data_IF_789800985558
#
_entry.id   IF_789800985558
#
_cell.length_a   1.000
_cell.length_b   1.000
_cell.length_c   1.000
_cell.angle_alpha   90.00
_cell.angle_beta   90.00
_cell.angle_gamma   90.00
#
_symmetry.space_group_name_H-M   'P 1'
#
loop_
_entity.id
_entity.type
_entity.pdbx_description
1 polymer ?
#
# COMPACT_ATOMS: atom_id res chain seq x y z
N UNK A 1 55.78 -1.20 40.17
CA UNK A 1 56.69 0.03 39.75
C UNK A 1 55.76 0.76 38.38
N UNK A 2 54.99 2.30 38.43
CA UNK A 2 53.86 2.35 37.99
C UNK A 2 54.46 3.46 36.72
N UNK A 3 53.57 3.05 35.74
CA UNK A 3 53.61 4.51 34.90
C UNK A 3 52.23 4.56 34.01
N UNK A 4 51.35 5.89 34.71
CA UNK A 4 50.57 6.36 34.01
C UNK A 4 50.76 6.95 32.56
N UNK A 5 49.89 6.67 31.83
CA UNK A 5 49.13 7.69 30.59
C UNK A 5 48.13 8.08 30.27
N UNK A 6 47.97 9.25 30.40
CA UNK A 6 46.99 10.44 29.72
C UNK A 6 47.06 10.91 28.90
N UNK A 7 45.83 10.31 27.76
CA UNK A 7 46.04 10.54 27.04
C UNK A 7 44.25 11.09 26.59
N UNK A 8 44.17 12.09 26.18
CA UNK A 8 42.95 12.94 25.77
C UNK A 8 41.81 12.78 24.38
N UNK A 9 41.15 13.25 25.75
CA UNK A 9 39.36 13.15 24.91
C UNK A 9 39.75 14.65 24.07
N UNK A 10 39.32 14.10 22.77
CA UNK A 10 39.19 15.19 21.64
C UNK A 10 37.50 15.12 21.30
N UNK A 11 37.07 15.74 21.86
CA UNK A 11 35.53 16.11 21.57
C UNK A 11 35.20 17.09 20.17
N UNK A 12 34.97 16.17 19.23
CA UNK A 12 34.55 17.29 18.09
C UNK A 12 32.93 17.34 17.35
N UNK A 13 33.17 18.53 18.27
CA UNK A 13 31.26 19.23 18.06
C UNK A 13 31.34 19.19 16.69
N UNK A 14 29.68 18.48 16.23
CA UNK A 14 29.85 18.53 14.85
C UNK A 14 28.77 19.84 14.90
N UNK A 15 29.48 20.87 14.21
CA UNK A 15 28.45 22.10 14.02
C UNK A 15 27.75 21.83 12.97
N UNK A 16 26.49 21.72 12.91
CA UNK A 16 25.10 21.75 11.55
C UNK A 16 24.89 22.82 11.82
N UNK A 17 25.10 23.29 10.49
CA UNK A 17 25.29 24.61 9.98
C UNK A 17 25.63 24.79 8.47
N UNK A 18 25.04 24.02 7.41
CA UNK A 18 24.89 23.74 5.77
C UNK A 18 24.01 23.32 5.40
N UNK A 19 22.78 23.68 5.54
CA UNK A 19 21.63 22.56 4.75
C UNK A 19 20.78 23.53 4.58
N UNK A 20 20.86 25.10 4.93
CA UNK A 20 20.08 26.05 4.19
C UNK A 20 20.51 26.99 3.68
N UNK A 21 21.12 27.14 2.45
CA UNK A 21 21.68 27.43 1.41
C UNK A 21 21.18 27.21 -0.10
N UNK A 22 19.79 27.77 -0.81
CA UNK A 22 19.67 27.40 -1.94
C UNK A 22 17.84 27.50 -2.06
N UNK A 23 18.34 28.73 -2.99
CA UNK A 23 17.45 29.51 -4.04
C UNK A 23 16.34 29.80 -4.07
N UNK A 24 16.09 31.32 -3.84
CA UNK A 24 15.37 32.14 -4.61
C UNK A 24 13.74 31.37 -4.95
N UNK A 25 12.78 31.41 -3.96
CA UNK A 25 11.44 31.63 -4.43
C UNK A 25 10.56 33.19 -4.10
N UNK A 26 10.49 33.91 -5.38
CA UNK A 26 10.35 35.30 -4.93
C UNK A 26 9.19 35.40 -4.63
N UNK A 27 9.16 36.44 -3.22
CA UNK A 27 8.39 36.85 -2.64
C UNK A 27 7.72 37.74 -3.53
N UNK A 28 6.65 37.97 -4.06
CA UNK A 28 5.59 39.20 -4.77
C UNK A 28 5.55 40.36 -3.28
N UNK A 29 6.54 41.23 -3.58
CA UNK A 29 6.28 42.19 -2.63
C UNK A 29 4.78 42.98 -3.03
N UNK A 30 4.06 43.66 -2.42
CA UNK A 30 2.91 44.72 -3.29
C UNK A 30 3.26 45.72 -2.56
N UNK A 31 3.87 46.17 -3.76
CA UNK A 31 4.27 47.89 -3.24
C UNK A 31 3.30 48.69 -2.85
N UNK A 32 3.28 49.05 -2.14
CA UNK A 32 2.40 50.28 -1.17
C UNK A 32 2.45 51.20 -1.54
N UNK A 33 3.48 51.62 -2.54
CA UNK A 33 3.56 52.82 -2.81
C UNK A 33 2.58 54.18 -3.57
N UNK A 34 1.36 53.52 -3.81
CA UNK A 34 0.01 54.24 -4.56
C UNK A 34 -0.73 55.12 -3.60
N UNK A 35 -0.26 55.10 -2.47
CA UNK A 35 -1.53 55.75 -1.59
C UNK A 35 -1.05 57.14 -0.98
N UNK A 36 -0.54 57.78 -1.91
CA UNK A 36 -0.16 59.33 -1.23
C UNK A 36 -0.24 60.33 -2.39
N UNK A 37 -1.98 60.32 -2.73
CA UNK A 37 -2.01 61.74 -3.73
C UNK A 37 -3.60 61.83 -3.55
N UNK A 38 -3.93 63.02 -3.37
CA UNK A 38 -5.00 63.97 -3.63
C UNK A 38 -5.88 63.47 -2.48
N UNK A 39 -6.38 63.82 -1.14
CA UNK A 39 -7.93 64.05 -0.85
C UNK A 39 -7.95 66.07 -1.40
N UNK A 40 -8.60 66.18 -3.01
CA UNK A 40 -9.43 67.46 -3.11
C UNK A 40 -10.55 67.06 -3.94
N UNK A 41 -11.39 67.26 -3.09
CA UNK A 41 -13.03 67.85 -3.67
C UNK A 41 -13.82 67.21 -4.07
N UNK A 42 -14.56 66.68 -2.93
CA UNK A 42 -16.20 66.34 -3.22
C UNK A 42 -16.64 67.21 -4.11
N UNK A 43 -16.70 67.01 -5.62
CA UNK A 43 -17.98 67.22 -5.99
C UNK A 43 -18.81 66.85 -5.74
N UNK A 44 -20.33 67.45 -5.75
CA UNK A 44 -21.38 66.84 -5.55
C UNK A 44 -21.90 66.02 -7.12
N UNK A 45 -22.58 65.16 -6.84
CA UNK A 45 -23.44 63.90 -7.49
C UNK A 45 -23.92 64.20 -8.95
N UNK A 46 -23.20 64.32 -9.82
CA UNK A 46 -24.08 64.47 -11.32
C UNK A 46 -25.20 63.08 -11.22
N UNK A 47 -26.01 63.01 -11.25
CA UNK A 47 -27.54 62.24 -11.98
C UNK A 47 -27.29 62.24 -12.78
N UNK A 48 -26.53 61.95 -14.26
CA UNK A 48 -25.91 61.77 -15.89
C UNK A 48 -26.72 60.57 -15.70
N UNK A 49 -27.76 59.84 -15.55
CA UNK A 49 -28.17 58.93 -15.83
C UNK A 49 -27.49 58.34 -17.19
N UNK A 50 -26.10 58.08 -17.34
CA UNK A 50 -25.97 57.53 -18.57
C UNK A 50 -27.08 56.00 -18.82
N UNK A 51 -27.54 55.85 -19.73
CA UNK A 51 -28.88 54.65 -20.64
C UNK A 51 -27.79 53.92 -21.05
N UNK A 52 -27.90 52.68 -20.46
CA UNK A 52 -26.94 51.77 -21.00
C UNK A 52 -27.29 51.49 -22.14
N UNK A 53 -27.01 51.59 -23.07
CA UNK A 53 -27.44 51.05 -24.38
C UNK A 53 -27.42 49.24 -24.92
N UNK A 54 -28.29 48.84 -24.65
CA UNK A 54 -28.51 47.56 -24.61
C UNK A 54 -28.83 46.75 -25.83
N UNK A 55 -28.22 47.72 -26.80
CA UNK A 55 -27.94 47.25 -28.54
C UNK A 55 -27.12 46.82 -28.66
N UNK A 56 -25.77 46.98 -28.17
CA UNK A 56 -24.53 46.48 -28.17
C UNK A 56 -24.39 45.05 -27.55
N UNK A 57 -25.26 44.23 -27.03
CA UNK A 57 -25.19 42.96 -26.78
C UNK A 57 -25.25 42.30 -27.70
N UNK A 58 -23.84 42.08 -28.11
CA UNK A 58 -23.88 40.70 -29.34
C UNK A 58 -24.32 39.50 -28.29
N UNK A 59 -24.78 38.51 -28.83
CA UNK A 59 -24.78 37.54 -28.06
C UNK A 59 -23.76 36.39 -28.63
N UNK A 60 -22.73 36.22 -27.03
CA UNK A 60 -21.62 35.65 -27.17
C UNK A 60 -22.31 34.03 -28.16
N UNK A 61 -21.56 33.84 -29.32
CA UNK A 61 -22.19 32.58 -29.64
C UNK A 61 -21.75 31.10 -28.70
N UNK A 62 -22.78 30.43 -28.69
CA UNK A 62 -22.33 29.32 -27.71
C UNK A 62 -20.99 28.52 -28.19
N UNK A 63 -20.88 28.03 -29.25
CA UNK A 63 -19.63 27.61 -29.85
C UNK A 63 -18.38 27.68 -29.52
N UNK A 64 -18.17 29.35 -29.12
CA UNK A 64 -17.08 29.98 -28.59
C UNK A 64 -17.05 29.87 -27.32
N UNK A 65 -17.93 29.88 -26.66
CA UNK A 65 -17.79 29.42 -25.37
C UNK A 65 -17.57 28.11 -24.78
N UNK A 66 -17.78 27.47 -25.72
CA UNK A 66 -17.68 25.62 -25.39
C UNK A 66 -16.52 25.51 -25.74
N UNK A 67 -15.60 26.36 -27.00
CA UNK A 67 -14.57 25.83 -26.76
C UNK A 67 -13.42 26.72 -26.06
N UNK A 68 -13.86 27.27 -25.35
CA UNK A 68 -12.61 28.21 -24.32
C UNK A 68 -13.01 27.39 -23.11
N UNK A 69 -13.71 27.12 -22.62
CA UNK A 69 -14.20 26.69 -21.02
C UNK A 69 -13.22 25.20 -21.61
N UNK A 70 -13.50 24.36 -22.58
CA UNK A 70 -12.82 22.81 -22.84
C UNK A 70 -11.05 23.53 -22.68
N UNK A 71 -10.37 24.43 -23.34
CA UNK A 71 -9.29 24.79 -23.29
C UNK A 71 -8.66 25.14 -22.13
N UNK A 72 -9.07 25.71 -21.50
CA UNK A 72 -9.07 26.15 -19.91
C UNK A 72 -9.11 25.18 -18.63
N UNK A 73 -9.84 23.92 -19.23
CA UNK A 73 -9.59 22.48 -17.91
C UNK A 73 -9.07 22.09 -18.77
N UNK A 74 -8.36 22.12 -20.28
CA UNK A 74 -8.00 20.99 -20.89
C UNK A 74 -6.58 20.73 -19.92
N UNK A 75 -6.80 19.70 -19.51
CA UNK A 75 -5.93 18.96 -18.28
C UNK A 75 -4.62 18.70 -18.89
N UNK A 76 -3.57 19.96 -18.92
CA UNK A 76 -2.75 20.07 -19.64
C UNK A 76 -1.21 19.22 -18.28
N UNK A 77 -1.90 19.31 -17.30
CA UNK A 77 -1.08 18.70 -16.32
C UNK A 77 -1.61 17.74 -15.34
N UNK A 78 -2.35 16.78 -15.29
CA UNK A 78 -2.90 15.54 -15.75
C UNK A 78 -1.53 14.60 -16.26
N UNK A 79 -0.10 14.07 -15.91
CA UNK A 79 0.33 13.28 -16.40
C UNK A 79 -0.45 12.43 -16.07
N UNK A 80 -0.78 11.72 -17.62
CA UNK A 80 -0.88 10.50 -18.16
C UNK A 80 -0.20 9.60 -17.39
N UNK A 81 -0.16 9.25 -16.41
CA UNK A 81 1.18 8.22 -15.97
C UNK A 81 1.01 6.97 -16.93
N UNK A 82 2.14 7.25 -18.18
CA UNK A 82 1.74 6.44 -19.02
C UNK A 82 2.04 4.82 -18.02
N UNK A 83 1.74 4.39 -18.82
CA UNK A 83 2.34 2.80 -18.14
C UNK A 83 3.64 2.28 -17.90
N UNK A 84 3.89 2.44 -16.61
CA UNK A 84 5.02 2.06 -16.23
C UNK A 84 5.09 0.44 -15.95
N UNK A 85 6.46 -0.40 -16.81
CA UNK A 85 6.31 -1.54 -16.60
C UNK A 85 6.98 -2.07 -15.15
N UNK A 86 7.62 -1.13 -14.20
CA UNK A 86 8.19 -1.25 -13.00
C UNK A 86 7.32 -1.85 -12.10
N UNK A 87 5.70 -1.47 -11.37
CA UNK A 87 4.50 -1.94 -10.89
C UNK A 87 4.46 -3.47 -11.14
N UNK A 88 4.18 -3.76 -12.27
CA UNK A 88 3.87 -4.70 -12.53
C UNK A 88 4.87 -5.83 -13.08
N UNK A 89 6.15 -5.65 -12.76
CA UNK A 89 7.88 -6.53 -12.40
C UNK A 89 7.66 -6.68 -11.52
N UNK A 90 7.40 -5.90 -9.99
CA UNK A 90 7.46 -5.93 -8.75
C UNK A 90 6.29 -6.64 -8.09
N UNK A 91 5.28 -6.76 -8.21
CA UNK A 91 4.45 -7.41 -8.42
C UNK A 91 4.29 -9.05 -8.51
N UNK A 92 4.97 -9.06 -10.09
CA UNK A 92 5.66 -10.12 -10.55
C UNK A 92 6.30 -10.69 -9.46
N UNK A 93 7.36 -10.27 -9.33
CA UNK A 93 7.99 -10.51 -7.89
C UNK A 93 7.91 -10.63 -7.09
N UNK A 94 7.17 -9.94 -6.43
CA UNK A 94 6.60 -10.12 -4.73
C UNK A 94 5.38 -11.46 -5.03
N UNK A 95 4.78 -11.65 -6.02
CA UNK A 95 4.23 -13.23 -6.06
C UNK A 95 4.39 -14.47 -6.34
N UNK A 96 5.71 -14.03 -6.95
CA UNK A 96 6.67 -15.18 -7.14
C UNK A 96 7.49 -15.59 -5.92
N UNK A 97 7.60 -14.48 -5.34
CA UNK A 97 8.40 -15.19 -3.63
C UNK A 97 7.55 -15.89 -3.30
N UNK A 98 6.67 -15.21 -2.79
CA UNK A 98 5.50 -14.60 -1.50
C UNK A 98 4.57 -16.58 -1.98
N UNK A 99 4.23 -16.64 -2.90
CA UNK A 99 3.78 -17.80 -3.71
C UNK A 99 5.00 -18.80 -3.60
N UNK A 100 5.87 -18.79 -3.91
CA UNK A 100 7.07 -20.14 -4.25
C UNK A 100 7.53 -20.49 -2.41
N UNK A 101 7.50 -19.53 -2.05
CA UNK A 101 8.06 -19.47 -0.29
C UNK A 101 6.39 -21.25 -0.10
N UNK A 102 5.14 -20.24 -0.08
CA UNK A 102 3.91 -21.16 0.23
C UNK A 102 3.67 -22.16 -0.05
N UNK A 103 3.88 -22.12 -1.28
CA UNK A 103 3.94 -22.96 -1.90
C UNK A 103 5.01 -24.71 -1.46
N UNK A 104 6.07 -24.24 -1.67
CA UNK A 104 7.08 -25.21 -1.02
C UNK A 104 6.78 -25.67 0.38
N UNK A 105 6.20 -24.60 1.58
CA UNK A 105 5.61 -25.10 2.20
C UNK A 105 4.41 -25.98 2.51
N UNK A 106 3.71 -25.54 1.84
CA UNK A 106 2.34 -26.61 1.34
C UNK A 106 2.70 -28.44 0.74
N UNK A 107 3.75 -28.38 -0.02
CA UNK A 107 4.43 -29.13 -0.77
C UNK A 107 4.59 -30.17 0.98
N UNK A 108 5.79 -29.63 1.77
CA UNK A 108 6.26 -29.88 2.81
C UNK A 108 5.40 -31.00 3.80
N UNK A 109 4.48 -29.70 4.18
CA UNK A 109 3.02 -30.11 4.83
C UNK A 109 2.12 -31.23 4.33
N UNK A 110 1.50 -31.12 2.85
CA UNK A 110 0.83 -32.20 2.59
C UNK A 110 1.55 -33.74 2.39
N UNK A 111 2.69 -33.39 1.60
CA UNK A 111 3.30 -34.28 1.14
C UNK A 111 4.51 -35.45 1.98
N UNK A 112 5.42 -34.17 2.58
CA UNK A 112 6.29 -34.70 3.40
C UNK A 112 7.63 -34.26 2.19
N UNK A 113 7.49 -33.45 0.96
CA UNK A 113 8.25 -33.32 0.24
C UNK A 113 9.69 -32.45 1.30
N UNK A 114 10.88 -32.58 0.25
CA UNK A 114 11.93 -31.68 1.56
C UNK A 114 12.02 -31.66 2.54
N UNK A 115 12.62 -32.57 3.18
CA UNK A 115 12.26 -33.39 4.54
C UNK A 115 10.82 -32.72 5.73
N UNK A 116 10.40 -32.14 4.82
CA UNK A 116 8.92 -31.87 5.66
C UNK A 116 8.32 -33.00 6.35
N UNK A 117 7.35 -32.53 7.27
CA UNK A 117 6.54 -33.80 8.22
C UNK A 117 5.73 -34.11 7.76
N UNK A 118 5.47 -34.17 6.36
CA UNK A 118 3.51 -34.81 5.98
C UNK A 118 2.47 -34.31 6.47
N UNK A 119 1.51 -34.39 5.88
CA UNK A 119 -0.49 -34.33 6.69
C UNK A 119 -0.28 -34.91 8.34
N UNK A 120 0.53 -35.86 8.42
CA UNK A 120 0.24 -36.83 9.52
C UNK A 120 1.52 -36.16 11.14
N UNK A 121 2.17 -35.92 10.60
CA UNK A 121 3.30 -35.33 11.67
C UNK A 121 2.98 -33.93 11.40
N UNK A 122 2.59 -33.23 10.78
CA UNK A 122 2.04 -31.69 10.49
C UNK A 122 0.49 -31.56 11.65
N UNK A 123 -0.06 -32.76 11.48
CA UNK A 123 -1.57 -32.60 12.44
C UNK A 123 -0.88 -33.03 13.77
N UNK A 124 0.08 -33.96 14.09
CA UNK A 124 0.88 -34.28 15.50
C UNK A 124 1.02 -33.45 15.79
N UNK A 125 2.29 -32.13 15.13
CA UNK A 125 2.57 -30.64 16.09
C UNK A 125 1.30 -29.94 16.33
N UNK A 126 0.25 -29.34 15.66
CA UNK A 126 -1.33 -29.10 15.58
C UNK A 126 -1.51 -29.44 17.06
N UNK A 127 -1.77 -30.77 17.29
CA UNK A 127 -2.22 -31.47 18.18
C UNK A 127 -1.49 -31.29 19.66
N UNK A 128 0.03 -31.16 19.63
CA UNK A 128 0.86 -30.62 20.57
C UNK A 128 0.34 -29.23 20.73
N UNK A 129 0.40 -28.43 19.92
CA UNK A 129 -0.08 -26.99 20.11
C UNK A 129 -1.24 -26.67 20.73
N UNK A 130 -2.06 -27.66 20.99
CA UNK A 130 -3.84 -27.48 21.66
C UNK A 130 -4.63 -27.55 20.56
N UNK A 131 -4.53 -27.34 19.54
CA UNK A 131 -5.45 -27.55 18.54
C UNK A 131 -6.50 -29.00 19.04
N UNK A 132 -8.09 -29.08 18.32
CA UNK A 132 -8.83 -30.34 19.08
C UNK A 132 -8.98 -30.94 17.53
N UNK A 133 -9.01 -30.28 16.57
CA UNK A 133 -9.12 -30.78 15.27
C UNK A 133 -8.03 -31.23 14.38
N UNK A 134 -7.41 -31.45 15.25
CA UNK A 134 -5.34 -31.40 14.12
C UNK A 134 -5.59 -31.68 13.17
N UNK A 135 -5.99 -32.75 12.66
CA UNK A 135 -6.00 -33.08 11.10
C UNK A 135 -7.27 -32.27 10.54
N UNK A 136 -7.83 -32.17 10.75
CA UNK A 136 -9.06 -31.55 9.29
C UNK A 136 -8.01 -29.97 9.68
N UNK A 137 -7.33 -29.43 10.78
CA UNK A 137 -6.73 -28.05 10.37
C UNK A 137 -5.24 -28.90 9.88
N UNK A 138 -4.90 -29.19 9.84
CA UNK A 138 -3.59 -29.90 9.27
C UNK A 138 -3.96 -29.65 7.40
N UNK A 139 -5.14 -30.60 6.95
CA UNK A 139 -5.07 -30.39 5.63
C UNK A 139 -5.67 -28.77 5.40
N UNK A 140 -6.93 -28.33 6.01
CA UNK A 140 -7.45 -26.83 5.61
C UNK A 140 -5.53 -26.23 5.52
N UNK A 141 -4.83 -26.24 6.11
CA UNK A 141 -3.66 -25.26 6.05
C UNK A 141 -2.53 -25.67 5.05
N UNK A 142 -2.41 -27.13 5.39
CA UNK A 142 -1.64 -27.37 3.94
C UNK A 142 -2.32 -26.86 2.60
N UNK A 143 -3.71 -27.49 2.57
CA UNK A 143 -4.00 -27.14 1.01
C UNK A 143 -4.08 -25.30 1.01
N UNK A 144 -4.27 -24.57 1.59
CA UNK A 144 -4.31 -22.96 1.57
C UNK A 144 -3.22 -23.03 0.87
N UNK A 145 -2.00 -23.21 1.96
CA UNK A 145 -0.67 -23.21 1.24
C UNK A 145 -0.52 -23.46 0.29
N UNK A 146 -0.50 -24.37 0.06
CA UNK A 146 -0.49 -25.31 -1.24
C UNK A 146 -1.43 -24.46 -2.58
N UNK A 147 -2.53 -24.31 -2.40
CA UNK A 147 -3.44 -23.76 -3.96
C UNK A 147 -2.98 -22.04 -3.71
N UNK A 148 -3.30 -21.72 -2.21
CA UNK A 148 -2.57 -20.08 -2.08
C UNK A 148 -1.80 -19.74 -2.64
N UNK A 149 -0.04 -20.51 -2.41
CA UNK A 149 1.49 -20.37 -3.03
C UNK A 149 0.90 -20.27 -4.56
N UNK A 150 0.23 -21.33 -5.51
CA UNK A 150 0.12 -22.38 -6.60
C UNK A 150 -0.24 -20.62 -7.61
N UNK A 151 -1.62 -20.53 -6.74
CA UNK A 151 -2.72 -19.35 -7.25
C UNK A 151 -2.11 -17.79 -7.66
N UNK A 152 -1.40 -17.64 -6.54
CA UNK A 152 -0.45 -16.45 -6.27
C UNK A 152 0.70 -16.50 -7.26
N UNK A 153 1.63 -17.61 -7.84
CA UNK A 153 2.35 -17.68 -8.60
C UNK A 153 1.44 -17.06 -10.04
N UNK A 154 0.76 -18.09 -10.06
CA UNK A 154 -0.17 -17.97 -11.56
C UNK A 154 -0.45 -16.20 -11.61
N UNK A 155 -0.88 -15.70 -10.49
CA UNK A 155 -1.72 -14.43 -10.63
C UNK A 155 -3.18 -14.91 -10.96
N UNK A 156 -3.87 -16.03 -10.23
CA UNK A 156 -5.31 -16.33 -10.26
C UNK A 156 -5.73 -16.41 -8.77
N UNK A 157 -7.73 -15.63 -8.76
CA UNK A 157 -7.85 -15.18 -7.47
C UNK A 157 -6.88 -14.70 -6.55
N UNK A 158 -5.74 -13.66 -7.25
CA UNK A 158 -5.12 -13.01 -6.22
C UNK A 158 -5.56 -12.76 -4.72
N UNK A 159 -6.92 -11.91 -4.78
CA UNK A 159 -7.12 -11.35 -3.64
C UNK A 159 -7.68 -12.57 -2.48
N UNK A 160 -8.36 -13.33 -3.36
CA UNK A 160 -8.37 -14.39 -2.20
C UNK A 160 -7.32 -15.51 -1.56
N UNK A 161 -6.69 -15.96 -2.96
CA UNK A 161 -5.30 -16.14 -2.41
C UNK A 161 -4.53 -16.18 -1.17
N UNK A 162 -4.00 -14.68 -1.26
CA UNK A 162 -3.64 -13.96 -0.46
C UNK A 162 -3.92 -13.59 0.70
N UNK A 163 -5.92 -13.31 1.06
CA UNK A 163 -6.57 -13.10 2.17
C UNK A 163 -6.01 -14.57 2.92
N UNK A 164 -6.08 -15.95 2.33
CA UNK A 164 -5.86 -17.20 2.54
C UNK A 164 -4.64 -17.25 3.75
N UNK A 165 -3.61 -16.90 3.11
CA UNK A 165 -2.38 -16.94 3.17
C UNK A 165 -2.15 -16.40 4.43
N UNK A 166 -2.62 -14.88 4.40
CA UNK A 166 -2.87 -13.69 5.54
C UNK A 166 -3.70 -14.43 6.62
N UNK A 167 -4.47 -14.83 6.66
CA UNK A 167 -5.03 -15.66 7.43
C UNK A 167 -4.23 -16.90 8.38
N UNK A 168 -3.45 -17.74 7.64
CA UNK A 168 -2.35 -18.88 7.96
C UNK A 168 -1.58 -17.85 8.88
N UNK A 169 -0.79 -16.80 7.94
CA UNK A 169 0.09 -15.89 8.75
C UNK A 169 -0.50 -15.07 10.02
N UNK A 170 -1.66 -14.97 10.03
CA UNK A 170 -2.37 -14.15 11.74
C UNK A 170 -2.46 -15.17 12.78
N UNK A 171 -2.83 -16.26 12.43
CA UNK A 171 -2.47 -17.66 13.18
C UNK A 171 -1.56 -18.16 14.07
N UNK A 172 -0.31 -18.27 13.08
CA UNK A 172 0.78 -18.32 12.84
C UNK A 172 1.41 -17.51 14.01
N UNK A 173 1.44 -15.97 13.60
CA UNK A 173 1.93 -14.89 14.72
C UNK A 173 1.39 -14.81 16.14
N UNK A 174 -0.32 -15.42 16.50
CA UNK A 174 -0.63 -15.78 17.48
C UNK A 174 -0.48 -16.74 18.17
N UNK A 175 0.09 -17.60 18.23
CA UNK A 175 0.65 -18.59 18.22
C UNK A 175 1.95 -18.54 18.80
N UNK A 176 2.95 -17.71 17.79
CA UNK A 176 4.33 -17.59 17.87
C UNK A 176 4.82 -16.07 18.89
N UNK A 177 4.42 -14.83 19.14
CA UNK A 177 4.29 -13.95 19.51
C UNK A 177 4.68 -13.86 20.96
N UNK A 178 4.35 -14.45 21.94
CA UNK A 178 5.29 -15.02 22.62
C UNK A 178 6.64 -14.93 22.91
N UNK A 179 7.09 -15.87 21.96
CA UNK A 179 8.71 -16.21 21.63
C UNK A 179 9.50 -14.41 21.35
N UNK A 180 8.59 -13.44 20.88
CA UNK A 180 10.13 -12.21 20.52
C UNK A 180 9.21 -11.89 19.53
N UNK A 181 9.84 -11.08 19.35
CA UNK A 181 9.83 -10.48 17.67
C UNK A 181 11.13 -10.95 17.11
N UNK A 182 12.44 -10.97 17.42
CA UNK A 182 13.38 -11.66 16.81
C UNK A 182 13.64 -13.06 17.51
N UNK A 183 15.03 -13.55 17.20
CA UNK A 183 14.95 -14.73 16.97
C UNK A 183 14.64 -16.07 16.70
N UNK A 184 15.06 -17.23 16.88
CA UNK A 184 14.83 -18.52 15.85
C UNK A 184 13.30 -18.74 16.47
N UNK A 185 12.80 -18.44 17.13
CA UNK A 185 11.05 -18.26 17.96
C UNK A 185 10.54 -16.97 17.48
N UNK A 186 11.41 -15.78 16.89
CA UNK A 186 10.58 -14.57 16.66
C UNK A 186 9.43 -14.82 15.85
N UNK A 187 8.83 -13.48 15.59
CA UNK A 187 7.73 -13.56 14.51
C UNK A 187 8.00 -12.62 13.45
N UNK A 188 9.11 -12.12 13.28
CA UNK A 188 9.74 -11.55 12.39
C UNK A 188 9.30 -11.66 11.06
N UNK A 189 9.96 -12.91 10.54
CA UNK A 189 9.46 -13.57 9.20
C UNK A 189 8.33 -13.78 8.73
N UNK A 190 7.19 -14.33 10.01
CA UNK A 190 5.83 -14.54 9.53
C UNK A 190 5.02 -13.40 9.55
N UNK A 191 5.40 -11.93 9.92
CA UNK A 191 5.22 -10.41 9.93
C UNK A 191 5.43 -9.89 8.72
N UNK A 192 6.58 -10.33 7.84
CA UNK A 192 7.00 -9.94 6.60
C UNK A 192 5.94 -10.93 5.59
N UNK A 193 6.03 -11.65 5.71
CA UNK A 193 5.23 -12.55 5.23
C UNK A 193 3.58 -12.60 4.78
N UNK A 194 3.30 -12.19 5.97
CA UNK A 194 2.01 -11.25 6.19
C UNK A 194 1.65 -10.14 5.76
N UNK A 195 2.85 -8.99 5.69
CA UNK A 195 3.04 -7.77 5.35
C UNK A 195 2.60 -7.92 3.48
N UNK A 196 3.80 -9.11 3.15
CA UNK A 196 3.70 -9.49 1.56
C UNK A 196 2.19 -9.74 1.09
N UNK A 197 1.98 -10.82 1.93
CA UNK A 197 0.53 -10.97 1.37
C UNK A 197 -0.57 -9.76 1.76
N UNK A 198 -0.82 -8.92 2.55
CA UNK A 198 -1.70 -7.78 2.53
C UNK A 198 -0.86 -7.08 1.95
N UNK A 199 -0.15 -6.67 1.32
CA UNK A 199 0.44 -5.89 -0.21
C UNK A 199 -0.50 -6.60 -1.33
N UNK A 200 -0.16 -7.72 -1.35
CA UNK A 200 -0.85 -8.61 -2.39
C UNK A 200 -2.17 -8.59 -2.84
N UNK A 201 -2.89 -8.62 -1.76
CA UNK A 201 -4.35 -8.31 -1.55
C UNK A 201 -4.94 -7.29 -2.02
N UNK A 202 -4.69 -6.26 -1.95
CA UNK A 202 -4.92 -4.85 -2.31
C UNK A 202 -3.91 -3.84 -3.55
N UNK A 203 -3.11 -4.77 -3.76
CA UNK A 203 -2.39 -3.85 -5.04
C UNK A 203 -2.84 -4.68 -6.51
N UNK A 204 -3.39 -6.55 -6.19
CA UNK A 204 -4.02 -7.15 -6.81
C UNK A 204 -2.84 -7.69 -7.79
N UNK A 205 -3.41 -8.58 -8.66
CA UNK A 205 -2.82 -9.48 -9.47
C UNK A 205 -1.28 -8.40 -10.89
N UNK A 206 -1.92 -7.15 -10.86
CA UNK A 206 -0.55 -6.71 -11.53
C UNK A 206 -1.44 -7.52 -13.14
N UNK A 207 -0.36 -6.58 -14.22
CA UNK A 207 -0.87 -6.92 -16.33
C UNK A 207 -0.03 -8.63 -16.10
N UNK A 208 1.08 -8.72 -15.61
CA UNK A 208 1.61 -10.36 -15.79
C UNK A 208 0.32 -11.53 -14.82
N UNK A 209 -0.13 -11.35 -14.92
CA UNK A 209 -1.07 -12.65 -14.30
C UNK A 209 -2.13 -12.94 -15.00
N UNK A 210 -2.27 -14.07 -14.82
CA UNK A 210 -3.73 -14.82 -15.35
C UNK A 210 -5.01 -14.59 -15.24
N UNK A 211 -5.08 -13.59 -14.47
CA UNK A 211 -6.27 -12.67 -13.93
C UNK A 211 -6.55 -11.36 -14.44
N UNK A 212 -6.06 -11.14 -15.44
CA UNK A 212 -5.79 -9.80 -16.04
C UNK A 212 -7.35 -9.48 -16.59
N UNK A 213 -7.64 -8.04 -15.90
CA UNK A 213 -8.48 -7.70 -16.75
C UNK A 213 -10.24 -7.87 -16.17
N UNK A 214 -9.98 -9.39 -15.26
CA UNK A 214 -11.12 -9.94 -14.63
C UNK A 214 -11.81 -8.86 -13.62
N UNK A 215 -13.22 -8.87 -12.99
CA UNK A 215 -13.67 -8.01 -12.18
C UNK A 215 -12.93 -7.65 -11.00
N UNK A 216 -12.64 -8.45 -10.37
CA UNK A 216 -11.65 -8.16 -9.16
C UNK A 216 -10.48 -7.59 -9.42
N UNK A 217 -10.09 -7.34 -10.97
CA UNK A 217 -8.96 -6.72 -10.87
C UNK A 217 -9.19 -5.22 -10.98
N UNK A 218 -10.86 -4.83 -11.85
CA UNK A 218 -11.06 -3.63 -11.66
C UNK A 218 -10.92 -2.62 -10.60
N UNK A 219 -11.17 -3.86 -9.80
CA UNK A 219 -12.31 -3.25 -8.10
C UNK A 219 -11.55 -3.73 -6.77
N UNK A 220 -9.94 -3.57 -7.40
CA UNK A 220 -8.90 -4.08 -6.42
C UNK A 220 -9.24 -3.89 -4.72
N UNK A 221 -9.62 -2.44 -4.53
CA UNK A 221 -10.03 -2.15 -2.96
C UNK A 221 -11.46 -3.10 -2.15
N UNK A 222 -12.12 -3.32 -3.13
CA UNK A 222 -13.56 -4.53 -3.25
C UNK A 222 -13.60 -5.83 -2.55
N UNK A 223 -12.76 -5.94 -3.57
CA UNK A 223 -12.15 -7.49 -3.77
C UNK A 223 -11.04 -7.47 -2.69
N UNK A 224 -10.32 -6.82 -2.63
CA UNK A 224 -9.26 -7.17 -1.23
C UNK A 224 -10.32 -6.91 0.42
N UNK A 225 -10.98 -5.90 0.16
CA UNK A 225 -11.46 -6.03 1.24
C UNK A 225 -12.92 -7.46 1.94
N UNK A 226 -13.32 -7.73 0.87
CA UNK A 226 -14.27 -8.52 1.12
C UNK A 226 -13.32 -10.16 1.03
N UNK A 227 -12.43 -10.31 0.15
CA UNK A 227 -11.29 -11.42 0.27
C UNK A 227 -10.79 -11.51 1.88
N UNK A 228 -10.85 -10.08 2.30
CA UNK A 228 -9.57 -10.01 3.93
C UNK A 228 -10.91 -10.16 4.99
N UNK A 229 -12.05 -10.35 4.64
CA UNK A 229 -13.18 -10.35 5.82
C UNK A 229 -13.28 -12.06 5.46
N UNK A 230 -13.30 -12.83 4.93
CA UNK A 230 -13.22 -13.97 4.68
C UNK A 230 -12.36 -14.42 5.46
N UNK A 231 -11.07 -13.70 4.68
CA UNK A 231 -9.70 -14.33 5.39
C UNK A 231 -9.49 -14.33 6.94
N UNK A 232 -10.24 -13.27 7.58
CA UNK A 232 -9.84 -12.69 8.86
C UNK A 232 -11.23 -13.72 9.80
N UNK A 233 -12.58 -14.14 8.98
CA UNK A 233 -13.36 -14.68 9.69
C UNK A 233 -12.36 -16.38 9.86
N UNK A 234 -12.05 -16.66 9.02
CA UNK A 234 -11.78 -18.22 8.74
C UNK A 234 -10.52 -18.32 9.85
N UNK A 235 -9.35 -17.21 10.02
CA UNK A 235 -8.22 -17.11 11.21
C UNK A 235 -8.98 -16.99 12.25
N UNK A 236 -10.22 -16.23 12.22
CA UNK A 236 -10.38 -16.50 13.79
C UNK A 236 -11.35 -17.70 14.06
N UNK A 237 -12.01 -18.62 13.26
CA UNK A 237 -12.83 -19.61 13.23
C UNK A 237 -11.70 -20.52 13.43
N UNK A 238 -10.62 -20.64 13.57
CA UNK A 238 -9.44 -21.29 13.21
C UNK A 238 -9.23 -21.18 14.65
N UNK A 239 -8.65 -19.87 15.14
CA UNK A 239 -8.31 -19.74 16.85
C UNK A 239 -8.98 -19.94 17.64
N UNK A 240 -10.46 -19.38 17.49
CA UNK A 240 -11.42 -19.61 18.94
C UNK A 240 -12.35 -20.66 19.04
N UNK A 241 -12.54 -21.62 17.77
CA UNK A 241 -13.25 -22.24 17.93
C UNK A 241 -12.51 -24.07 18.04
N UNK A 242 -11.41 -24.02 17.47
CA UNK A 242 -10.70 -24.71 17.27
C UNK A 242 -9.65 -25.09 18.09
N UNK A 243 -9.18 -24.22 19.05
CA UNK A 243 -7.91 -24.08 19.62
C UNK A 243 -8.91 -24.10 21.40
#
# INVERSE_FOLDING_TARGET
MATHDKGSTTSSAFSDDSFYSGSGGGVHHFDDSATRAGTDALSPFDSSTKSFDTTAYTPLDKSTVDARDDDVFADGDRRKFGWTAGPDIGLLGLRAVLGGIFLLHGLQKVFGLFGGPGINGFAQSLEKMGYRESVVLAWVTGITELAGGGLLVLGLFTPLAAAGLLAVMANVIALQYKGGFFGPNGVELELALAGMAFAALFAGPGRAALDYNRSWFRHPLAAGFIALLIGAGGAAVTYFVFR
#
